data_IF_667608481848
#
_entry.id   IF_667608481848
#
_cell.length_a   1.000
_cell.length_b   1.000
_cell.length_c   1.000
_cell.angle_alpha   90.00
_cell.angle_beta   90.00
_cell.angle_gamma   90.00
#
_symmetry.space_group_name_H-M   'P 1'
#
loop_
_entity.id
_entity.type
_entity.pdbx_description
1 polymer ?
#
# COMPACT_ATOMS: atom_id res chain seq x y z
N UNK A 1 -5.56 4.14 -11.29
CA UNK A 1 -4.68 3.43 -10.06
C UNK A 1 -4.07 4.21 -8.88
N UNK A 2 -4.30 3.33 -7.97
CA UNK A 2 -3.74 3.93 -6.58
C UNK A 2 -2.35 4.56 -6.60
N UNK A 3 -2.58 5.91 -5.89
CA UNK A 3 -1.19 6.61 -6.17
C UNK A 3 -0.65 5.91 -4.65
N UNK A 4 0.80 6.05 -4.32
CA UNK A 4 1.36 5.84 -3.41
C UNK A 4 2.52 6.86 -3.29
N UNK A 5 2.47 7.80 -2.22
CA UNK A 5 3.49 8.24 -2.13
C UNK A 5 5.14 7.43 -1.62
N UNK A 6 6.32 8.29 -2.19
CA UNK A 6 7.43 7.52 -1.41
C UNK A 6 7.88 7.40 0.27
N UNK A 7 7.07 8.36 0.59
CA UNK A 7 7.62 7.82 2.23
C UNK A 7 6.62 6.86 2.53
N UNK A 8 5.32 6.44 1.97
CA UNK A 8 4.66 5.33 1.64
C UNK A 8 5.39 3.96 1.71
N UNK A 9 6.13 4.35 0.79
CA UNK A 9 6.44 3.01 0.13
C UNK A 9 7.90 2.66 0.72
N UNK A 10 8.66 3.43 1.49
CA UNK A 10 9.62 3.17 2.72
C UNK A 10 8.89 2.47 4.11
N UNK A 11 7.53 3.33 4.24
CA UNK A 11 7.10 2.74 5.43
C UNK A 11 6.23 1.41 5.33
N UNK A 12 6.06 0.95 4.22
CA UNK A 12 5.60 -0.24 3.50
C UNK A 12 6.92 -1.32 3.50
N UNK A 13 7.90 -0.68 3.02
CA UNK A 13 8.87 -1.27 3.06
C UNK A 13 9.81 -1.94 4.36
N UNK A 14 9.44 -0.87 5.52
CA UNK A 14 9.81 -1.12 6.88
C UNK A 14 9.20 -2.22 7.64
N UNK A 15 8.01 -2.13 7.31
CA UNK A 15 6.58 -2.57 7.72
C UNK A 15 6.76 -4.71 7.31
N UNK A 16 7.57 -4.86 6.23
CA UNK A 16 8.19 -6.03 5.40
C UNK A 16 9.28 -6.60 6.14
N UNK A 17 9.95 -5.74 6.92
CA UNK A 17 11.38 -5.95 7.06
C UNK A 17 10.56 -6.56 8.93
N UNK A 18 10.15 -5.71 9.73
CA UNK A 18 10.12 -5.68 10.63
C UNK A 18 9.35 -7.39 11.03
N UNK A 19 8.29 -7.59 10.07
CA UNK A 19 7.25 -8.81 10.30
C UNK A 19 8.17 -9.75 9.65
N UNK A 20 9.66 -9.81 9.56
CA UNK A 20 10.14 -10.78 8.84
C UNK A 20 9.84 -11.68 7.89
N UNK A 21 9.08 -10.70 6.83
CA UNK A 21 8.63 -11.30 5.49
C UNK A 21 9.97 -11.82 4.60
N UNK A 22 9.36 -12.92 4.39
CA UNK A 22 10.56 -13.88 3.35
C UNK A 22 10.42 -13.21 2.32
N UNK A 23 11.53 -13.11 1.06
CA UNK A 23 11.87 -12.84 -0.46
C UNK A 23 10.33 -13.21 -1.32
N UNK A 24 10.20 -12.45 -1.94
CA UNK A 24 9.10 -12.61 -2.94
C UNK A 24 7.20 -12.50 -2.25
N UNK A 25 7.58 -11.65 -0.99
CA UNK A 25 6.21 -11.63 -0.25
C UNK A 25 6.07 -10.31 -0.03
N UNK A 26 5.05 -9.42 0.14
CA UNK A 26 4.65 -8.29 0.07
C UNK A 26 3.17 -8.24 1.00
N UNK A 27 3.13 -6.50 1.31
CA UNK A 27 1.86 -6.09 2.06
C UNK A 27 0.63 -6.13 1.46
N UNK A 28 -0.27 -7.18 1.36
CA UNK A 28 -1.91 -6.77 0.38
C UNK A 28 -2.78 -6.33 1.02
N UNK A 29 -2.79 -5.41 0.43
CA UNK A 29 -4.45 -4.53 1.30
C UNK A 29 -5.42 -5.01 0.53
N UNK A 30 -6.12 -5.52 2.06
CA UNK A 30 -7.05 -6.03 1.88
C UNK A 30 -8.62 -5.05 2.58
N UNK A 31 -9.71 -5.30 1.82
CA UNK A 31 -10.97 -4.45 2.37
C UNK A 31 -11.25 -5.66 3.70
N UNK A 32 -11.69 -4.91 4.78
CA UNK A 32 -12.55 -5.60 5.91
C UNK A 32 -13.48 -4.70 6.18
N UNK A 33 -14.39 -5.25 6.95
CA UNK A 33 -15.42 -4.84 7.55
C UNK A 33 -14.79 -3.54 8.93
N UNK A 34 -14.96 -2.50 8.58
CA UNK A 34 -14.67 -1.31 9.04
C UNK A 34 -13.81 -0.65 8.52
N UNK A 35 -13.03 -0.87 7.12
CA UNK A 35 -11.73 -0.32 7.34
C UNK A 35 -10.71 -1.43 6.10
N UNK A 36 -9.82 -0.89 6.25
CA UNK A 36 -8.70 -1.88 5.39
C UNK A 36 -7.80 -2.03 6.45
N UNK A 37 -6.84 -3.57 6.09
CA UNK A 37 -5.66 -4.08 6.83
C UNK A 37 -4.81 -4.34 5.53
N UNK A 38 -3.44 -4.82 6.22
CA UNK A 38 -2.48 -5.16 5.46
C UNK A 38 -2.10 -6.40 5.56
N UNK A 39 -1.82 -7.28 5.08
CA UNK A 39 -1.32 -8.81 5.55
C UNK A 39 -0.01 -9.09 4.36
N UNK A 40 0.73 -10.29 5.26
CA UNK A 40 2.18 -10.36 4.38
C UNK A 40 1.39 -11.53 3.42
N UNK A 41 1.59 -11.50 1.61
CA UNK A 41 0.76 -12.27 1.23
C UNK A 41 2.21 -12.39 -0.27
N UNK A 42 1.91 -13.56 -0.60
CA UNK A 42 2.59 -13.74 -2.16
C UNK A 42 1.99 -13.19 -3.37
N UNK A 43 2.59 -12.35 -4.28
CA UNK A 43 1.79 -12.38 -5.16
C UNK A 43 1.16 -13.47 -6.57
N UNK A 44 0.04 -12.27 -6.73
CA UNK A 44 -1.08 -13.64 -7.50
C UNK A 44 -1.15 -12.69 -8.82
N UNK A 45 -1.44 -13.61 -9.67
CA UNK A 45 -1.93 -13.62 -11.44
C UNK A 45 -3.50 -12.02 -11.60
N UNK A 46 -2.67 -10.95 -11.49
CA UNK A 46 -4.02 -10.00 -11.79
C UNK A 46 -3.70 -9.16 -10.93
N UNK A 47 -2.41 -9.16 -9.87
CA UNK A 47 -2.44 -8.24 -9.07
C UNK A 47 -1.63 -7.25 -9.16
N UNK A 48 -2.13 -6.20 -8.86
CA UNK A 48 -1.41 -4.78 -9.21
C UNK A 48 -0.46 -4.30 -8.00
N UNK A 49 0.95 -4.34 -8.55
CA UNK A 49 2.24 -4.30 -7.85
C UNK A 49 2.55 -3.10 -7.40
N UNK A 50 3.24 -2.32 -6.30
CA UNK A 50 3.82 -1.35 -6.17
C UNK A 50 5.59 -2.00 -5.38
N UNK A 51 6.24 -1.16 -6.15
CA UNK A 51 7.68 -1.70 -5.31
C UNK A 51 8.38 -0.26 -5.01
N UNK A 52 9.48 -0.50 -4.17
CA UNK A 52 10.53 0.51 -3.79
C UNK A 52 11.71 -0.47 -3.48
N UNK A 53 12.62 -0.16 -4.14
CA UNK A 53 14.38 -0.46 -4.23
C UNK A 53 14.04 -1.63 -4.58
N UNK A 54 13.19 -1.63 -6.06
CA UNK A 54 13.45 -2.91 -6.53
C UNK A 54 12.85 -4.07 -6.20
N UNK A 55 11.75 -3.53 -4.73
CA UNK A 55 11.12 -4.93 -4.24
C UNK A 55 9.98 -4.56 -3.97
N UNK A 56 8.82 -5.46 -4.43
CA UNK A 56 7.76 -5.12 -4.50
C UNK A 56 6.94 -5.10 -2.36
N UNK A 57 6.57 -3.90 -2.72
CA UNK A 57 6.09 -3.47 -1.25
C UNK A 57 4.34 -3.61 -1.32
N UNK A 58 4.04 -3.74 -2.09
CA UNK A 58 2.24 -3.54 -1.97
C UNK A 58 1.21 -4.14 -3.14
N UNK A 59 0.49 -4.76 -2.36
CA UNK A 59 -0.20 -5.63 -3.66
C UNK A 59 -1.67 -5.28 -3.39
N UNK A 60 -2.54 -5.21 -4.91
CA UNK A 60 -3.81 -5.26 -4.52
C UNK A 60 -4.74 -5.70 -5.83
N UNK A 61 -5.35 -6.76 -5.31
CA UNK A 61 -5.89 -7.38 -6.34
C UNK A 61 -7.15 -6.53 -7.22
N UNK A 62 -7.38 -6.96 -8.13
CA UNK A 62 -8.41 -6.52 -8.75
C UNK A 62 -9.82 -5.83 -8.76
N UNK A 63 -10.44 -6.04 -7.55
CA UNK A 63 -11.33 -5.34 -7.18
C UNK A 63 -11.24 -4.13 -5.98
N UNK A 64 -10.12 -4.29 -5.34
CA UNK A 64 -9.10 -3.52 -4.34
C UNK A 64 -8.70 -2.48 -5.23
N UNK A 65 -8.04 -2.79 -6.45
CA UNK A 65 -7.28 -1.67 -7.42
C UNK A 65 -8.57 -0.64 -8.04
N UNK A 66 -9.45 -1.12 -8.05
CA UNK A 66 -10.82 -0.51 -8.51
C UNK A 66 -11.39 0.41 -7.65
N UNK A 67 -11.50 -0.73 -6.59
CA UNK A 67 -12.46 0.48 -5.37
C UNK A 67 -11.08 1.63 -4.86
N UNK A 68 -9.62 1.81 -5.33
CA UNK A 68 -8.82 2.72 -4.87
C UNK A 68 -8.32 3.56 -6.00
N UNK A 69 -8.95 3.39 -6.93
CA UNK A 69 -8.47 3.74 -8.60
C UNK A 69 -7.88 5.46 -8.30
N UNK A 70 -9.82 6.36 -7.35
CA UNK A 70 -9.40 7.86 -6.98
C UNK A 70 -8.37 8.35 -5.58
N UNK A 71 -7.71 7.01 -4.81
CA UNK A 71 -7.54 7.22 -3.52
C UNK A 71 -5.17 7.37 -3.65
N UNK A 72 -4.99 8.10 -2.38
CA UNK A 72 -3.71 7.70 -2.57
C UNK A 72 -3.50 7.38 -1.01
N UNK A 73 -2.31 6.60 -1.01
CA UNK A 73 -1.76 6.09 0.58
C UNK A 73 -0.80 7.17 -0.01
N UNK A 74 -0.98 7.58 1.56
CA UNK A 74 0.69 8.20 2.19
C UNK A 74 0.87 8.26 3.81
N UNK A 75 1.84 8.68 4.00
CA UNK A 75 2.70 8.14 5.56
C UNK A 75 2.20 9.63 6.15
N UNK A 76 2.00 9.84 7.54
CA UNK A 76 2.01 10.77 8.32
C UNK A 76 2.55 10.79 9.54
N UNK A 77 2.93 11.99 9.91
CA UNK A 77 3.86 11.72 11.40
C UNK A 77 2.82 12.25 12.71
N UNK A 78 2.83 11.16 13.49
CA UNK A 78 1.73 11.69 14.42
C UNK A 78 2.77 10.96 15.49
N UNK A 79 3.57 12.59 16.55
CA UNK A 79 4.63 12.70 16.98
C UNK A 79 5.84 12.20 16.60
N UNK A 80 6.25 10.69 17.29
CA UNK A 80 7.89 10.37 16.50
C UNK A 80 7.31 8.71 15.83
N UNK A 81 5.27 8.84 15.27
CA UNK A 81 5.39 7.59 14.64
C UNK A 81 4.59 8.00 13.06
N UNK A 82 5.18 7.19 12.10
CA UNK A 82 4.50 6.87 11.04
C UNK A 82 3.57 6.33 10.78
N UNK A 83 2.50 6.99 10.19
CA UNK A 83 1.10 5.83 10.03
C UNK A 83 0.60 5.86 8.76
N UNK A 84 0.30 5.14 7.70
CA UNK A 84 -0.21 4.98 6.45
C UNK A 84 -1.71 5.66 6.55
N UNK A 85 -2.16 6.40 5.62
CA UNK A 85 -3.50 7.00 5.67
C UNK A 85 -3.35 7.38 4.03
N UNK A 86 -5.05 7.00 3.71
CA UNK A 86 -5.84 7.16 2.89
C UNK A 86 -6.70 8.42 2.86
N UNK A 87 -6.64 8.96 1.55
CA UNK A 87 -7.14 10.22 1.09
C UNK A 87 -7.64 10.18 -0.33
N UNK A 88 -8.58 10.30 -0.71
CA UNK A 88 -8.97 10.84 -2.11
C UNK A 88 -7.73 11.73 -3.45
N UNK A 89 -7.65 11.23 -3.73
CA UNK A 89 -6.13 12.01 -4.84
C UNK A 89 -7.17 13.34 -5.30
N UNK A 90 -6.44 14.36 -5.62
CA UNK A 90 -6.96 15.46 -5.44
C UNK A 90 -6.60 15.56 -7.05
N UNK A 91 -8.08 16.05 -7.90
CA UNK A 91 -7.45 16.30 -9.42
C UNK A 91 -7.99 17.61 -9.68
N UNK A 92 -6.72 18.16 -10.00
CA UNK A 92 -6.28 19.49 -10.73
C UNK A 92 -7.72 19.87 -11.95
N UNK A 93 -8.56 20.80 -11.68
CA UNK A 93 -8.97 20.44 -12.36
C UNK A 93 -9.62 20.84 -13.67
N UNK A 94 -9.70 20.96 -13.85
CA UNK A 94 -10.03 20.87 -14.93
C UNK A 94 -10.50 21.11 -15.26
#
# INVERSE_FOLDING_TARGET
>A
MLSVTKPALKRLSRRLVRKGAADGMALRFKRREGGWTLRVEHESPGDTAFSHDGRTVLLLDAEVSKAMADMTLYARKVGQRSQLKLRRTERRGD
#
